data_IF_683758194461
#
_entry.id   IF_683758194461
#
_cell.length_a   1.000
_cell.length_b   1.000
_cell.length_c   1.000
_cell.angle_alpha   90.00
_cell.angle_beta   90.00
_cell.angle_gamma   90.00
#
_symmetry.space_group_name_H-M   'P 1'
#
loop_
_entity.id
_entity.type
_entity.pdbx_description
1 polymer ?
#
# COMPACT_ATOMS: atom_id res chain seq x y z
N UNK A 1 22.71 -38.52 -24.85
CA UNK A 1 22.39 -37.59 -24.02
C UNK A 1 21.22 -36.27 -24.85
N UNK A 2 20.45 -36.94 -23.84
CA UNK A 2 18.94 -35.95 -24.86
C UNK A 2 18.84 -34.33 -24.07
N UNK A 3 18.66 -33.61 -25.19
CA UNK A 3 18.73 -32.18 -25.11
C UNK A 3 16.91 -31.92 -24.00
N UNK A 4 17.11 -31.94 -23.10
CA UNK A 4 16.11 -31.33 -21.98
C UNK A 4 15.27 -30.22 -22.86
N UNK A 5 14.40 -30.58 -23.76
CA UNK A 5 13.76 -29.47 -24.35
C UNK A 5 13.12 -28.47 -22.99
N UNK A 6 13.57 -27.43 -22.87
CA UNK A 6 13.05 -26.35 -21.69
C UNK A 6 12.28 -25.57 -22.58
N UNK A 7 10.72 -25.81 -22.51
CA UNK A 7 9.81 -25.27 -23.22
C UNK A 7 9.90 -23.73 -22.07
N UNK A 8 9.88 -23.08 -23.21
CA UNK A 8 9.43 -21.22 -22.39
C UNK A 8 8.28 -21.29 -21.57
N UNK A 9 8.53 -21.22 -20.26
CA UNK A 9 7.31 -20.69 -19.38
C UNK A 9 6.63 -19.84 -19.93
N UNK A 10 5.13 -19.76 -20.33
CA UNK A 10 4.41 -18.78 -20.74
C UNK A 10 4.64 -17.14 -19.78
N UNK A 11 4.63 -16.25 -20.05
CA UNK A 11 4.56 -14.83 -19.75
C UNK A 11 3.25 -15.21 -19.38
N UNK A 12 3.29 -14.82 -17.84
CA UNK A 12 1.26 -14.61 -17.90
C UNK A 12 1.43 -13.20 -17.41
N UNK A 13 -0.15 -12.66 -18.09
CA UNK A 13 -0.27 -11.34 -18.07
C UNK A 13 -1.40 -11.40 -17.19
N UNK A 14 -1.75 -10.54 -16.32
CA UNK A 14 -3.06 -10.53 -15.39
C UNK A 14 -3.64 -9.82 -16.60
N UNK A 15 -5.32 -10.85 -16.40
CA UNK A 15 -6.35 -10.95 -17.62
C UNK A 15 -7.27 -9.23 -16.34
N UNK A 16 -8.34 -8.69 -17.24
CA UNK A 16 -9.13 -8.14 -16.60
C UNK A 16 -10.18 -8.57 -15.02
N UNK A 17 -10.28 -9.89 -15.06
CA UNK A 17 -10.79 -10.57 -13.61
C UNK A 17 -9.72 -10.55 -13.10
N UNK A 18 -8.57 -10.91 -12.94
CA UNK A 18 -7.22 -10.74 -11.82
C UNK A 18 -7.10 -9.58 -11.65
N UNK A 19 -6.88 -8.47 -12.61
CA UNK A 19 -7.15 -7.05 -12.28
C UNK A 19 -7.95 -6.23 -11.24
N UNK A 20 -9.11 -6.85 -11.39
CA UNK A 20 -10.58 -6.92 -10.39
C UNK A 20 -10.27 -7.33 -9.34
N UNK A 21 -10.01 -8.66 -9.30
CA UNK A 21 -9.67 -9.78 -8.37
C UNK A 21 -9.04 -8.74 -7.05
N UNK A 22 -7.39 -8.16 -7.75
CA UNK A 22 -6.44 -7.75 -6.92
C UNK A 22 -7.17 -6.79 -6.21
N UNK A 23 -7.90 -5.34 -7.04
CA UNK A 23 -8.40 -4.50 -6.51
C UNK A 23 -9.40 -4.67 -5.52
N UNK A 24 -10.08 -5.56 -5.83
CA UNK A 24 -11.15 -6.48 -4.09
C UNK A 24 -10.80 -6.75 -3.34
N UNK A 25 -9.22 -7.17 -3.86
CA UNK A 25 -8.39 -7.76 -2.10
C UNK A 25 -8.06 -6.84 -1.40
N UNK A 26 -7.75 -5.68 -1.57
CA UNK A 26 -7.54 -4.30 -1.16
C UNK A 26 -8.72 -3.83 -0.45
N UNK A 27 -9.74 -4.02 -1.00
CA UNK A 27 -11.15 -3.39 0.15
C UNK A 27 -11.37 -4.48 1.14
N UNK A 28 -11.28 -6.02 0.19
CA UNK A 28 -11.39 -7.04 1.85
C UNK A 28 -10.53 -6.36 2.84
N UNK A 29 -9.37 -6.58 2.80
CA UNK A 29 -8.18 -6.30 3.56
C UNK A 29 -8.02 -5.17 4.47
N UNK A 30 -8.53 -4.20 3.90
CA UNK A 30 -8.61 -2.60 4.32
C UNK A 30 -9.80 -2.42 5.78
N UNK A 31 -11.03 -3.37 5.19
CA UNK A 31 -11.83 -3.46 6.51
C UNK A 31 -11.30 -3.97 8.09
N UNK A 32 -10.73 -5.15 8.01
CA UNK A 32 -10.69 -5.72 9.37
C UNK A 32 -9.18 -4.94 9.43
N UNK A 33 -8.21 -4.25 8.93
CA UNK A 33 -7.17 -3.79 9.42
C UNK A 33 -7.74 -2.09 10.33
N UNK A 34 -8.77 -1.58 9.48
CA UNK A 34 -9.10 -0.47 10.33
C UNK A 34 -10.07 -0.57 11.50
N UNK A 35 -10.67 -1.87 10.94
CA UNK A 35 -11.61 -1.91 12.41
C UNK A 35 -10.53 -2.60 13.85
N UNK A 36 -9.86 -3.06 13.39
CA UNK A 36 -8.31 -4.38 14.59
C UNK A 36 -7.77 -2.76 14.92
N UNK A 37 -7.74 -1.95 14.30
CA UNK A 37 -6.64 -0.56 14.85
C UNK A 37 -7.63 0.26 16.04
N UNK A 38 -8.82 0.41 15.91
CA UNK A 38 -9.61 0.92 16.52
C UNK A 38 -10.07 0.13 17.89
N UNK A 39 -10.01 -0.92 17.72
CA UNK A 39 -10.18 -2.03 19.22
C UNK A 39 -8.78 -2.28 19.68
N UNK A 40 -7.84 -2.21 18.60
CA UNK A 40 -6.00 -2.18 19.69
C UNK A 40 -5.88 -0.43 20.64
N UNK A 41 -6.57 0.32 20.03
CA UNK A 41 -6.24 1.60 20.75
C UNK A 41 -7.09 1.39 22.07
N UNK A 42 -8.75 0.87 21.90
CA UNK A 42 -9.04 0.75 22.90
C UNK A 42 -8.68 0.17 24.21
N UNK A 43 -7.99 -1.32 24.03
CA UNK A 43 -7.13 -1.65 24.80
C UNK A 43 -5.79 -1.26 25.30
N UNK A 44 -4.90 -0.43 24.68
CA UNK A 44 -4.07 0.22 25.01
C UNK A 44 -4.20 1.53 25.82
N UNK A 45 -5.11 2.30 25.91
CA UNK A 45 -5.49 3.25 26.52
C UNK A 45 -5.61 2.86 28.14
N UNK A 46 -5.76 1.38 28.26
CA UNK A 46 -5.72 1.48 29.84
C UNK A 46 -4.42 1.07 30.44
N UNK A 47 -3.26 0.90 29.45
CA UNK A 47 -1.97 1.18 29.78
C UNK A 47 -1.24 2.02 30.12
N UNK A 48 -1.42 2.88 28.79
CA UNK A 48 -0.59 3.60 28.19
C UNK A 48 -1.53 5.38 28.71
N UNK A 49 -0.32 6.30 28.53
CA UNK A 49 -1.49 7.26 28.49
C UNK A 49 -2.00 7.94 26.86
N UNK A 50 -3.13 8.82 27.08
CA UNK A 50 -3.67 8.50 25.92
C UNK A 50 -3.24 8.94 24.49
N UNK A 51 -2.13 9.80 24.70
CA UNK A 51 -1.26 10.64 23.78
C UNK A 51 -0.35 9.31 22.98
N UNK A 52 0.22 8.53 24.11
CA UNK A 52 1.42 7.75 23.44
C UNK A 52 0.76 6.66 23.02
N UNK A 53 -0.81 5.97 22.87
CA UNK A 53 -1.78 5.16 22.75
C UNK A 53 -1.91 5.88 21.02
N UNK A 54 -2.52 7.34 21.11
CA UNK A 54 -3.16 7.76 19.80
C UNK A 54 -1.61 7.59 19.12
N UNK A 55 -0.77 7.94 19.40
CA UNK A 55 0.61 7.81 18.07
C UNK A 55 0.41 6.33 17.79
N UNK A 56 0.25 5.88 18.80
CA UNK A 56 0.61 3.81 18.18
C UNK A 56 -0.02 3.53 17.36
N UNK A 57 -1.22 4.13 17.40
CA UNK A 57 -2.41 3.36 16.82
C UNK A 57 -2.96 4.13 16.12
N UNK A 58 -2.53 5.36 15.53
CA UNK A 58 -2.84 6.12 14.02
C UNK A 58 -1.67 6.80 13.55
N UNK A 59 0.00 6.65 14.11
CA UNK A 59 0.89 7.30 13.31
C UNK A 59 1.89 5.78 12.70
N UNK A 60 1.95 4.69 13.96
CA UNK A 60 3.28 4.24 14.06
C UNK A 60 3.18 2.85 13.37
N UNK A 61 1.81 2.16 14.45
CA UNK A 61 1.46 0.49 13.93
C UNK A 61 1.20 0.39 12.80
N UNK A 62 0.10 1.50 12.07
CA UNK A 62 -0.62 1.07 11.02
C UNK A 62 0.03 1.18 9.74
N UNK A 63 0.98 1.88 9.76
CA UNK A 63 1.75 1.99 8.09
C UNK A 63 2.21 0.62 7.85
N UNK A 64 2.57 0.18 8.85
CA UNK A 64 3.33 -1.45 8.95
C UNK A 64 2.65 -2.51 8.41
N UNK A 65 1.18 -2.49 8.90
CA UNK A 65 0.46 -3.55 8.94
C UNK A 65 -0.28 -3.68 7.61
N UNK A 66 -0.56 -2.29 7.32
CA UNK A 66 -1.19 -1.93 6.09
C UNK A 66 -0.81 -2.03 4.96
N UNK A 67 0.85 -1.57 4.91
CA UNK A 67 1.80 -1.99 4.05
C UNK A 67 1.61 -3.24 3.93
N UNK A 68 2.19 -4.37 4.39
CA UNK A 68 2.46 -5.48 4.83
C UNK A 68 1.15 -6.40 4.21
N UNK A 69 0.09 -5.93 4.70
CA UNK A 69 -1.02 -6.37 4.30
C UNK A 69 -1.48 -6.36 2.85
N UNK A 70 -1.47 -5.30 2.35
CA UNK A 70 -1.50 -4.83 0.73
C UNK A 70 -0.95 -5.76 -0.01
N UNK A 71 0.21 -5.86 0.19
CA UNK A 71 1.76 -6.52 0.01
C UNK A 71 1.75 -7.91 -0.25
N UNK A 72 0.70 -8.55 1.00
CA UNK A 72 0.59 -10.23 0.90
C UNK A 72 0.51 -10.73 -0.18
N UNK A 73 -0.33 -10.48 -0.81
CA UNK A 73 -1.26 -11.50 -1.91
C UNK A 73 0.29 -11.48 -3.25
N UNK A 74 0.94 -10.77 -3.11
CA UNK A 74 1.87 -10.26 -4.47
C UNK A 74 3.17 -11.68 -4.14
N UNK A 75 3.09 -12.02 -2.88
CA UNK A 75 4.37 -12.93 -3.25
C UNK A 75 4.40 -14.22 -3.14
N UNK A 76 3.15 -14.60 -3.65
CA UNK A 76 3.04 -15.98 -4.61
C UNK A 76 2.77 -16.26 -5.87
N UNK A 77 3.32 -14.88 -6.69
CA UNK A 77 3.04 -14.69 -7.78
C UNK A 77 3.99 -14.58 -8.64
N UNK A 78 5.02 -16.01 -8.66
CA UNK A 78 6.50 -16.34 -9.40
C UNK A 78 6.37 -16.17 -10.71
N UNK A 79 5.14 -16.32 -11.34
CA UNK A 79 4.87 -16.61 -13.08
C UNK A 79 4.57 -15.43 -13.74
N UNK A 80 4.63 -14.42 -13.11
CA UNK A 80 4.14 -12.53 -13.71
C UNK A 80 5.45 -11.66 -13.94
N UNK A 81 5.26 -10.86 -14.61
CA UNK A 81 5.87 -10.27 -14.97
C UNK A 81 5.98 -8.90 -13.98
N UNK A 82 7.34 -8.32 -14.05
CA UNK A 82 8.17 -7.15 -13.00
C UNK A 82 6.44 -6.20 -13.26
N UNK A 83 6.08 -5.83 -14.69
CA UNK A 83 4.73 -4.60 -14.79
C UNK A 83 3.83 -5.44 -14.34
N UNK A 84 3.64 -6.43 -14.70
CA UNK A 84 2.19 -7.32 -14.06
C UNK A 84 2.18 -7.21 -12.02
N UNK A 85 3.09 -7.34 -12.05
CA UNK A 85 2.85 -7.35 -10.82
C UNK A 85 3.07 -5.69 -9.84
N UNK A 86 3.75 -4.77 -10.20
CA UNK A 86 3.82 -3.76 -10.04
C UNK A 86 2.01 -2.97 -10.05
N UNK A 87 1.55 -3.25 -11.48
CA UNK A 87 0.15 -3.24 -11.79
C UNK A 87 -0.81 -3.73 -10.75
N UNK A 88 -0.84 -5.03 -10.22
CA UNK A 88 -1.39 -5.67 -9.61
C UNK A 88 -0.97 -4.78 -8.12
N UNK A 89 -0.06 -4.57 -7.66
CA UNK A 89 0.24 -3.94 -6.30
C UNK A 89 -0.55 -2.34 -6.51
N UNK A 90 -0.72 -2.10 -7.34
CA UNK A 90 -1.38 -0.68 -7.22
C UNK A 90 -2.34 -0.99 -6.97
N UNK A 91 -3.02 -1.76 -7.83
CA UNK A 91 -4.78 -2.03 -7.73
C UNK A 91 -5.19 -2.22 -6.25
N UNK A 92 -4.37 -3.44 -5.64
CA UNK A 92 -4.62 -3.82 -4.66
C UNK A 92 -4.64 -2.29 -3.62
N UNK A 93 -3.78 -1.30 -3.97
CA UNK A 93 -3.55 -0.32 -2.49
C UNK A 93 -4.31 0.76 -3.32
N UNK A 94 -5.11 0.75 -4.71
CA UNK A 94 -6.22 1.66 -5.23
C UNK A 94 -7.42 1.13 -4.03
N UNK A 95 -8.00 -0.14 -4.48
CA UNK A 95 -8.94 -0.65 -3.75
C UNK A 95 -9.16 -0.48 -2.31
N UNK A 96 -7.57 -0.49 -1.24
CA UNK A 96 -7.51 -0.27 0.10
C UNK A 96 -7.75 1.23 0.33
N UNK A 97 -7.37 2.15 -0.76
CA UNK A 97 -7.17 3.46 -0.37
C UNK A 97 -9.13 4.02 -0.52
N UNK A 98 -9.31 3.42 -1.27
CA UNK A 98 -11.11 3.57 -1.58
C UNK A 98 -11.52 3.40 0.00
N UNK A 99 -11.67 2.36 0.64
CA UNK A 99 -12.18 2.02 1.46
C UNK A 99 -12.08 2.56 2.46
N UNK A 100 -10.86 2.98 2.94
CA UNK A 100 -10.16 4.11 3.89
C UNK A 100 -10.67 5.51 3.67
N UNK A 101 -11.43 6.22 1.88
CA UNK A 101 -11.22 7.12 1.87
C UNK A 101 -12.81 7.68 2.41
N UNK A 102 -13.79 6.32 2.49
CA UNK A 102 -14.89 5.90 2.91
C UNK A 102 -15.13 6.21 4.23
N UNK A 103 -14.59 5.24 5.06
CA UNK A 103 -14.64 5.05 6.13
C UNK A 103 -14.26 6.21 6.83
N UNK A 104 -13.22 7.73 6.67
CA UNK A 104 -12.96 8.74 6.82
C UNK A 104 -13.82 10.15 6.90
N UNK A 105 -14.14 9.59 5.44
CA UNK A 105 -15.24 10.68 4.45
C UNK A 105 -16.82 10.79 5.10
N UNK A 106 -16.84 9.18 5.34
CA UNK A 106 -18.61 9.47 6.20
C UNK A 106 -18.63 8.80 7.05
N UNK A 107 -17.83 8.15 7.92
CA UNK A 107 -17.58 7.36 8.87
C UNK A 107 -17.17 8.33 10.22
N UNK A 108 -16.18 9.40 9.48
CA UNK A 108 -15.24 10.22 10.58
C UNK A 108 -15.66 11.76 10.30
N UNK A 109 -16.76 11.52 9.30
CA UNK A 109 -16.72 13.36 8.72
C UNK A 109 -15.46 14.40 8.00
N UNK A 110 -14.23 13.58 7.89
CA UNK A 110 -13.39 13.97 6.92
C UNK A 110 -13.65 15.06 5.70
N UNK A 111 -12.79 16.35 5.64
CA UNK A 111 -13.09 16.79 4.57
C UNK A 111 -12.21 15.97 3.03
N UNK A 112 -13.56 15.74 2.07
CA UNK A 112 -12.98 15.10 1.00
C UNK A 112 -11.66 15.45 0.40
N UNK A 113 -11.61 16.37 0.05
CA UNK A 113 -10.27 17.55 -0.59
C UNK A 113 -9.12 17.03 0.17
N UNK A 114 -8.92 16.36 1.50
CA UNK A 114 -8.09 16.24 2.22
C UNK A 114 -7.71 14.78 2.18
N UNK A 115 -8.80 13.55 1.88
CA UNK A 115 -8.69 12.30 2.07
C UNK A 115 -8.64 11.74 0.78
N UNK A 116 -9.00 12.46 -0.72
CA UNK A 116 -8.90 12.07 -2.17
C UNK A 116 -7.67 11.77 -2.66
N UNK A 117 -6.86 12.42 -1.86
CA UNK A 117 -5.12 12.11 -2.88
C UNK A 117 -4.60 10.85 -1.44
N UNK A 118 -5.55 10.26 -0.43
CA UNK A 118 -4.70 9.39 0.30
C UNK A 118 -5.26 7.93 -0.78
N UNK A 119 -6.48 8.24 -1.73
CA UNK A 119 -6.53 6.97 -2.66
C UNK A 119 -5.27 6.78 -3.17
N UNK A 120 -4.60 7.64 -3.98
CA UNK A 120 -3.71 7.20 -4.77
C UNK A 120 -2.31 7.43 -4.60
N UNK A 121 -2.09 7.72 -2.52
CA UNK A 121 -1.43 7.30 -1.68
C UNK A 121 -1.16 6.31 -1.49
N UNK A 122 -2.54 5.36 -0.88
CA UNK A 122 -2.07 3.59 -0.85
C UNK A 122 -2.32 2.86 -2.19
N UNK A 123 -2.29 3.23 -3.11
CA UNK A 123 -2.03 2.91 -4.66
C UNK A 123 -0.36 2.89 -4.88
N UNK A 124 0.15 3.99 -4.26
CA UNK A 124 1.47 4.29 -4.95
C UNK A 124 2.39 3.57 -4.20
N UNK A 125 2.10 3.71 -2.85
CA UNK A 125 3.09 2.87 -1.78
C UNK A 125 3.16 1.56 -1.95
N UNK A 126 1.78 0.43 -2.51
CA UNK A 126 1.33 -0.49 -1.98
C UNK A 126 2.58 -1.12 -3.75
N UNK A 127 2.30 -0.38 -4.68
CA UNK A 127 2.84 -0.68 -6.29
C UNK A 127 4.79 -0.22 -5.69
N UNK A 128 4.99 0.65 -4.85
CA UNK A 128 6.62 0.77 -4.46
C UNK A 128 6.97 -0.76 -3.74
N UNK A 129 6.06 -1.20 -3.04
CA UNK A 129 6.10 -2.19 -2.73
C UNK A 129 6.58 -3.84 -3.68
N UNK A 130 5.61 -3.78 -4.51
CA UNK A 130 4.75 -4.44 -5.43
C UNK A 130 6.56 -4.15 -6.45
N UNK A 131 7.40 -3.38 -6.70
CA UNK A 131 8.69 -3.06 -7.02
C UNK A 131 9.39 -3.77 -6.99
N UNK A 132 9.44 -3.59 -5.55
CA UNK A 132 10.73 -4.41 -4.50
C UNK A 132 10.51 -5.73 -4.86
N UNK A 133 9.13 -6.56 -4.35
CA UNK A 133 8.82 -7.80 -4.64
C UNK A 133 9.27 -8.35 -5.83
N UNK A 134 9.02 -7.87 -7.06
CA UNK A 134 9.35 -8.03 -8.38
C UNK A 134 10.76 -8.06 -8.74
N UNK A 135 11.76 -7.44 -7.93
CA UNK A 135 12.80 -7.24 -8.17
C UNK A 135 13.92 -7.54 -7.23
N UNK A 136 13.44 -8.77 -6.39
CA UNK A 136 14.13 -9.43 -5.37
C UNK A 136 14.59 -8.24 -4.39
N UNK A 137 13.60 -7.82 -3.65
CA UNK A 137 14.14 -6.48 -2.68
C UNK A 137 13.06 -6.50 -2.17
N UNK A 138 12.45 -7.04 -1.40
CA UNK A 138 11.10 -6.52 -0.62
C UNK A 138 11.41 -5.97 0.28
N UNK A 139 12.11 -6.48 1.20
CA UNK A 139 12.13 -5.35 2.84
C UNK A 139 12.74 -4.24 2.50
N UNK A 140 13.74 -3.91 1.25
CA UNK A 140 14.06 -2.69 1.22
C UNK A 140 13.21 -1.86 0.60
N UNK A 141 11.89 -2.02 -0.28
CA UNK A 141 10.65 -1.46 -0.59
C UNK A 141 9.49 -1.35 0.21
N UNK A 142 9.57 -2.63 0.82
CA UNK A 142 8.27 -2.37 1.95
C UNK A 142 8.79 -1.04 3.06
N UNK A 143 10.42 -0.83 3.79
CA UNK A 143 10.80 0.04 4.54
C UNK A 143 10.66 1.43 3.92
N UNK A 144 10.52 1.66 2.65
CA UNK A 144 10.61 3.04 1.66
C UNK A 144 8.89 3.26 1.80
N UNK A 145 8.19 2.30 1.47
CA UNK A 145 6.65 2.74 1.68
C UNK A 145 6.35 2.74 3.03
N UNK A 146 6.70 2.14 4.03
CA UNK A 146 6.10 2.12 5.32
C UNK A 146 6.46 3.73 5.82
N UNK A 147 7.98 4.07 5.66
CA UNK A 147 8.25 5.08 5.90
C UNK A 147 7.78 6.36 5.20
N UNK A 148 7.43 6.48 4.12
CA UNK A 148 6.62 7.83 3.27
C UNK A 148 4.94 7.51 4.00
N UNK A 149 4.72 6.17 3.79
CA UNK A 149 3.03 5.89 4.78
C UNK A 149 2.82 6.90 6.72
N UNK A 150 4.60 6.62 7.71
CA UNK A 150 4.59 6.93 8.72
C UNK A 150 4.75 8.50 8.43
N UNK A 151 5.63 8.90 7.75
CA UNK A 151 5.76 10.04 7.70
C UNK A 151 4.06 11.09 6.93
N UNK A 152 3.12 10.72 6.01
CA UNK A 152 2.53 10.95 5.70
C UNK A 152 1.27 10.99 6.96
N UNK A 153 1.64 10.17 7.51
CA UNK A 153 0.58 10.07 9.26
C UNK A 153 0.83 11.21 10.10
N UNK A 154 2.10 11.45 10.29
CA UNK A 154 3.02 12.22 10.72
C UNK A 154 2.32 13.82 10.47
N UNK A 155 2.04 13.98 8.73
CA UNK A 155 2.02 15.31 8.44
C UNK A 155 0.41 15.13 9.14
N UNK A 156 -0.30 14.12 8.52
CA UNK A 156 -1.41 14.55 8.89
C UNK A 156 -2.18 14.62 10.09
N UNK A 157 -1.36 14.15 11.17
CA UNK A 157 -1.86 14.74 12.72
C UNK A 157 -2.05 15.97 13.27
N UNK A 158 -2.20 17.13 12.02
CA UNK A 158 -2.65 18.52 12.30
C UNK A 158 -2.50 19.32 10.50
N UNK A 159 -3.47 20.13 10.70
CA UNK A 159 -3.63 20.92 8.95
C UNK A 159 -2.78 21.79 9.07
N UNK A 160 -1.79 22.21 10.01
CA UNK A 160 -0.39 23.08 9.35
C UNK A 160 0.60 21.92 9.32
N UNK A 161 0.61 20.91 9.76
CA UNK A 161 1.86 20.16 9.53
C UNK A 161 1.51 19.49 8.26
N UNK A 162 0.28 19.16 7.82
CA UNK A 162 -0.06 18.95 6.80
C UNK A 162 -0.10 20.00 5.28
N UNK A 163 -0.18 20.91 5.82
CA UNK A 163 0.44 22.00 4.36
C UNK A 163 1.67 22.14 4.47
N UNK A 164 2.68 21.96 5.27
CA UNK A 164 4.18 22.27 5.10
C UNK A 164 4.73 20.84 4.89
N UNK A 165 3.84 19.42 5.15
CA UNK A 165 4.82 18.75 4.58
C UNK A 165 4.05 17.27 3.70
N UNK A 166 2.50 17.52 4.01
CA UNK A 166 1.81 16.61 3.45
C UNK A 166 1.61 16.42 2.18
N UNK A 167 1.95 17.34 1.30
CA UNK A 167 1.38 17.67 0.04
C UNK A 167 3.31 17.14 -0.72
N UNK A 168 4.18 17.34 0.06
CA UNK A 168 5.53 17.09 -0.26
C UNK A 168 5.70 15.66 -0.40
N UNK A 169 4.92 14.89 0.87
CA UNK A 169 5.13 13.82 1.07
C UNK A 169 4.54 12.68 -0.01
N UNK A 170 3.08 13.24 -0.54
CA UNK A 170 2.18 12.91 -1.72
C UNK A 170 3.00 13.13 -2.94
N UNK A 171 3.86 13.99 -3.16
CA UNK A 171 4.11 14.01 -4.41
C UNK A 171 5.58 13.34 -5.07
N UNK A 172 6.43 13.01 -3.30
CA UNK A 172 7.66 11.78 -3.97
C UNK A 172 7.03 10.81 -3.86
N UNK A 173 6.01 10.51 -3.13
CA UNK A 173 5.60 9.01 -3.42
C UNK A 173 5.09 8.79 -4.35
N UNK A 174 4.05 9.45 -5.21
CA UNK A 174 3.65 9.52 -6.43
C UNK A 174 5.06 9.55 -7.49
N UNK A 175 5.50 10.34 -7.51
CA UNK A 175 7.28 10.01 -8.19
C UNK A 175 7.71 9.40 -8.10
N UNK A 176 7.94 8.70 -6.99
CA UNK A 176 9.01 7.61 -6.71
C UNK A 176 8.24 6.46 -7.10
N UNK A 177 7.08 5.97 -7.28
CA UNK A 177 5.85 5.09 -8.15
C UNK A 177 5.97 5.23 -9.16
N UNK A 178 5.73 6.05 -10.10
CA UNK A 178 6.11 6.32 -11.43
C UNK A 178 6.79 6.19 -11.92
N UNK A 179 8.48 6.83 -11.20
CA UNK A 179 9.74 6.47 -11.64
C UNK A 179 9.85 4.78 -12.00
N UNK A 180 9.31 4.82 -10.56
CA UNK A 180 9.71 2.22 -10.52
C UNK A 180 9.03 1.97 -11.61
N UNK A 181 7.45 2.48 -12.17
CA UNK A 181 6.87 2.47 -12.89
C UNK A 181 7.55 1.80 -14.51
N UNK A 182 8.64 3.32 -14.57
CA UNK A 182 9.35 3.31 -15.52
C UNK A 182 10.35 2.32 -16.43
N UNK A 183 10.93 1.60 -15.09
CA UNK A 183 11.49 1.01 -14.46
C UNK A 183 11.33 -0.91 -14.78
N UNK A 184 10.06 -0.69 -14.57
CA UNK A 184 9.84 -2.42 -14.95
C UNK A 184 9.61 -2.75 -16.44
N UNK A 185 9.80 -3.71 -16.21
CA UNK A 185 10.01 -4.56 -17.58
C UNK A 185 9.13 -5.99 -17.77
N UNK A 186 9.03 -6.74 -19.10
CA UNK A 186 7.99 -7.74 -19.24
C UNK A 186 9.04 -9.10 -19.08
N UNK A 187 9.78 -8.88 -17.62
CA UNK A 187 10.89 -10.30 -17.26
C UNK A 187 9.87 -10.82 -16.26
N UNK A 188 10.42 -12.23 -16.20
CA UNK A 188 9.99 -13.28 -14.81
C UNK A 188 10.57 -12.45 -13.49
N UNK A 189 9.19 -12.85 -12.39
CA UNK A 189 10.10 -12.60 -11.44
C UNK A 189 10.37 -13.70 -10.51
#
# INVERSE_FOLDING_TARGET
MEEEIKTPTPVHRPGTREMLFFCLSGIIVSIPVTLSFSIFSSHLNFFLPVLYTEIGTSIIFPPFIEEFAKAYPLFYRHGETERSIFTLGFLIGLGFGITEFFFYVFGQGAPVFVRLPGIFFHAASASIIAYGIATKRPMRYYMIAVFLHLTNNIFASSELLYMVGGYADLIITYYLSWHLYKKTSERFY
#
